data_IF_662219347586
#
_entry.id   IF_662219347586
#
_cell.length_a   1.000
_cell.length_b   1.000
_cell.length_c   1.000
_cell.angle_alpha   90.00
_cell.angle_beta   90.00
_cell.angle_gamma   90.00
#
_symmetry.space_group_name_H-M   'P 1'
#
loop_
_entity.id
_entity.type
_entity.pdbx_description
1 polymer ?
#
# COMPACT_ATOMS: atom_id res chain seq x y z
N UNK A 1 5.33 -53.11 -8.08
CA UNK A 1 4.42 -52.25 -8.68
C UNK A 1 4.04 -51.34 -7.60
N UNK A 2 4.39 -51.38 -6.02
CA UNK A 2 4.12 -50.45 -4.54
C UNK A 2 4.37 -48.80 -5.38
N UNK A 3 6.54 -49.76 -5.81
CA UNK A 3 7.23 -48.01 -5.85
C UNK A 3 6.94 -47.60 -6.83
N UNK A 4 6.79 -47.70 -8.10
CA UNK A 4 5.84 -46.93 -9.29
C UNK A 4 5.14 -45.63 -8.82
N UNK A 5 4.42 -46.29 -7.62
CA UNK A 5 2.85 -45.45 -7.42
C UNK A 5 3.77 -44.13 -6.32
N UNK A 6 4.71 -44.65 -5.29
CA UNK A 6 5.37 -43.71 -4.74
C UNK A 6 6.17 -42.21 -5.42
N UNK A 7 6.89 -42.79 -6.60
CA UNK A 7 7.28 -41.81 -7.22
C UNK A 7 6.73 -41.00 -8.09
N UNK A 8 5.17 -41.19 -8.37
CA UNK A 8 4.16 -41.01 -9.25
C UNK A 8 3.94 -39.84 -8.84
N UNK A 9 3.16 -40.27 -7.08
CA UNK A 9 2.64 -39.15 -6.29
C UNK A 9 4.23 -38.44 -5.73
N UNK A 10 4.96 -38.81 -5.41
CA UNK A 10 6.26 -37.44 -4.95
C UNK A 10 6.13 -36.29 -6.21
N UNK A 11 6.36 -36.94 -7.43
CA UNK A 11 6.44 -36.02 -8.92
C UNK A 11 5.27 -35.05 -8.95
N UNK A 12 3.91 -35.72 -8.60
CA UNK A 12 2.67 -34.75 -8.77
C UNK A 12 2.64 -33.43 -7.34
N UNK A 13 3.04 -34.11 -6.74
CA UNK A 13 3.68 -33.02 -4.92
C UNK A 13 4.38 -32.18 -5.46
N UNK A 14 5.71 -32.46 -5.76
CA UNK A 14 6.47 -31.50 -6.11
C UNK A 14 6.39 -30.43 -7.30
N UNK A 15 5.56 -30.72 -8.48
CA UNK A 15 4.88 -30.01 -9.25
C UNK A 15 4.08 -28.96 -8.53
N UNK A 16 2.62 -29.74 -7.76
CA UNK A 16 2.10 -28.61 -7.07
C UNK A 16 2.44 -27.55 -6.65
N UNK A 17 3.86 -27.97 -5.47
CA UNK A 17 4.40 -26.81 -4.50
C UNK A 17 5.39 -25.90 -5.41
N UNK A 18 5.37 -26.22 -6.68
CA UNK A 18 6.22 -25.19 -7.46
C UNK A 18 5.51 -24.32 -7.96
N UNK A 19 4.07 -24.87 -8.71
CA UNK A 19 3.44 -23.66 -9.17
C UNK A 19 3.11 -22.96 -7.85
N UNK A 20 2.44 -23.56 -6.71
CA UNK A 20 1.97 -22.57 -5.63
C UNK A 20 2.98 -21.54 -5.50
N UNK A 21 4.24 -21.79 -5.56
CA UNK A 21 5.58 -21.00 -5.30
C UNK A 21 5.80 -19.45 -6.15
N UNK A 22 5.49 -20.33 -7.68
CA UNK A 22 5.24 -19.52 -8.09
C UNK A 22 3.84 -18.20 -8.68
N UNK A 23 3.05 -18.64 -7.95
CA UNK A 23 1.85 -17.81 -8.18
C UNK A 23 1.80 -16.95 -6.67
N UNK A 24 2.30 -16.91 -6.40
CA UNK A 24 2.95 -16.28 -4.91
C UNK A 24 4.41 -15.31 -5.39
N UNK A 25 5.03 -15.57 -5.58
CA UNK A 25 5.83 -14.84 -6.66
C UNK A 25 5.27 -13.83 -7.72
N UNK A 26 4.38 -14.36 -8.71
CA UNK A 26 3.94 -13.56 -9.80
C UNK A 26 2.95 -12.73 -8.72
N UNK A 27 1.85 -12.84 -7.78
CA UNK A 27 1.40 -11.80 -7.20
C UNK A 27 1.65 -10.52 -6.69
N UNK A 28 2.94 -10.88 -6.05
CA UNK A 28 3.66 -9.79 -5.29
C UNK A 28 4.10 -8.58 -6.22
N UNK A 29 3.56 -8.22 -7.33
CA UNK A 29 4.23 -6.74 -8.23
C UNK A 29 3.75 -5.43 -7.31
N UNK A 30 4.65 -4.66 -6.99
CA UNK A 30 4.46 -3.29 -6.80
C UNK A 30 2.79 -2.83 -7.46
N UNK A 31 2.55 -1.70 -6.42
CA UNK A 31 1.33 -1.26 -6.96
C UNK A 31 1.96 0.66 -7.11
N UNK A 32 1.28 0.93 -8.13
CA UNK A 32 1.29 2.51 -8.52
C UNK A 32 0.72 3.37 -7.17
N UNK A 33 0.94 4.26 -6.73
CA UNK A 33 0.40 5.02 -5.58
C UNK A 33 -1.31 6.10 -6.69
N UNK A 34 -2.79 5.67 -5.75
CA UNK A 34 -3.31 6.75 -5.98
C UNK A 34 -3.60 7.97 -5.50
N UNK A 35 -3.87 8.86 -5.99
CA UNK A 35 -3.97 10.55 -5.22
C UNK A 35 -5.53 10.02 -4.36
N UNK A 36 -5.33 10.49 -3.19
CA UNK A 36 -6.30 10.43 -1.95
C UNK A 36 -7.02 11.15 -2.45
N UNK A 37 -6.78 13.23 -3.13
CA UNK A 37 -7.63 14.25 -3.13
C UNK A 37 -8.95 14.61 -1.81
N UNK A 38 -8.24 14.87 -0.55
CA UNK A 38 -9.60 14.73 0.32
C UNK A 38 -10.95 15.49 0.18
N UNK A 39 -10.41 16.65 -0.89
CA UNK A 39 -11.23 17.23 -1.21
C UNK A 39 -12.68 17.08 -1.98
N UNK A 40 -11.69 15.42 -2.92
CA UNK A 40 -13.27 14.96 -3.92
C UNK A 40 -13.78 13.92 -2.80
N UNK A 41 -13.58 14.05 -1.88
CA UNK A 41 -14.23 12.50 -1.07
C UNK A 41 -15.95 12.74 -0.95
N UNK A 42 -16.75 11.84 -0.83
CA UNK A 42 -18.14 12.16 -0.30
C UNK A 42 -18.14 11.95 1.23
N UNK A 43 -18.46 12.81 2.12
CA UNK A 43 -18.25 12.88 3.51
C UNK A 43 -20.39 12.60 4.22
N UNK A 44 -20.44 11.28 4.48
CA UNK A 44 -21.45 10.75 4.96
C UNK A 44 -22.23 12.10 6.33
N UNK A 45 -21.50 11.89 7.31
CA UNK A 45 -21.87 12.59 8.46
C UNK A 45 -20.96 14.31 8.87
N UNK A 46 -21.76 15.28 8.82
CA UNK A 46 -21.32 16.26 9.18
C UNK A 46 -21.96 16.19 10.88
N UNK A 47 -20.83 16.48 11.79
CA UNK A 47 -21.19 17.45 13.03
C UNK A 47 -20.97 18.64 12.88
N UNK A 48 -21.82 19.64 13.85
CA UNK A 48 -21.52 21.19 13.63
C UNK A 48 -21.96 21.49 14.89
N UNK A 49 -20.39 22.18 15.80
CA UNK A 49 -20.66 22.41 16.94
C UNK A 49 -20.34 23.95 17.05
N UNK A 50 -20.59 24.67 17.77
CA UNK A 50 -19.85 26.27 17.73
C UNK A 50 -20.05 26.81 16.81
N UNK A 51 -20.47 26.60 15.68
CA UNK A 51 -20.09 27.00 14.41
C UNK A 51 -18.98 26.23 13.63
N UNK A 52 -18.54 25.45 14.29
CA UNK A 52 -17.32 24.60 13.49
C UNK A 52 -17.99 23.50 12.44
N UNK A 53 -18.03 22.85 11.42
CA UNK A 53 -18.56 21.84 10.88
C UNK A 53 -17.66 20.72 10.58
N UNK A 54 -17.27 19.65 10.83
CA UNK A 54 -16.68 18.59 10.90
C UNK A 54 -17.25 17.51 10.09
N UNK A 55 -16.25 16.74 9.22
CA UNK A 55 -16.72 15.87 8.26
C UNK A 55 -15.48 14.92 8.13
N UNK A 56 -15.65 13.62 8.44
CA UNK A 56 -14.77 12.63 8.18
C UNK A 56 -14.57 11.37 7.39
N UNK A 57 -13.59 10.95 7.22
CA UNK A 57 -13.75 9.65 6.48
C UNK A 57 -12.93 8.85 6.71
N UNK A 58 -12.88 7.35 6.98
CA UNK A 58 -12.60 6.37 7.00
C UNK A 58 -12.10 5.41 5.75
N UNK A 59 -11.24 4.85 6.23
CA UNK A 59 -10.55 3.82 4.72
C UNK A 59 -10.35 4.13 3.53
N UNK A 60 -9.66 5.89 3.28
CA UNK A 60 -9.67 6.48 2.13
C UNK A 60 -8.51 5.78 1.34
N UNK A 61 -7.69 5.38 1.69
CA UNK A 61 -6.79 4.23 1.19
C UNK A 61 -7.10 2.88 0.41
N UNK A 62 -8.00 2.25 1.13
CA UNK A 62 -9.24 1.29 0.41
C UNK A 62 -9.68 1.97 -1.02
N UNK A 63 -10.65 2.45 -0.03
CA UNK A 63 -11.19 3.13 -1.17
C UNK A 63 -10.56 3.97 -2.58
N UNK A 64 -9.81 4.51 -2.67
CA UNK A 64 -8.76 4.88 -3.57
C UNK A 64 -7.99 4.12 -3.94
N UNK A 65 -8.39 2.69 -4.04
CA UNK A 65 -7.30 1.89 -4.95
C UNK A 65 -5.55 1.54 -4.02
N UNK A 66 -5.40 1.93 -3.26
CA UNK A 66 -4.21 1.96 -2.83
C UNK A 66 -3.98 0.86 -1.48
N UNK A 67 -4.63 -0.19 -2.27
CA UNK A 67 -4.82 -1.46 -1.67
C UNK A 67 -3.70 -2.09 -0.40
N UNK A 68 -2.51 -1.81 -0.72
CA UNK A 68 -0.97 -2.36 -0.45
C UNK A 68 -1.00 -1.25 1.04
N UNK A 69 -1.22 -0.02 1.09
CA UNK A 69 -1.02 0.85 1.78
C UNK A 69 -1.97 0.68 2.82
N UNK A 70 -3.49 0.49 2.80
CA UNK A 70 -4.53 -0.11 3.26
C UNK A 70 -4.58 -1.37 4.12
N UNK A 71 -3.81 -2.27 3.38
CA UNK A 71 -3.09 -3.44 4.23
C UNK A 71 -1.97 -3.24 5.13
N UNK A 72 -1.37 -2.50 4.95
CA UNK A 72 -0.21 -1.73 5.75
C UNK A 72 -1.14 -1.40 7.43
N UNK A 73 -1.65 -0.15 7.03
CA UNK A 73 -2.87 -0.09 7.89
C UNK A 73 -3.04 -0.51 9.17
N UNK A 74 -4.32 -2.00 8.57
CA UNK A 74 -4.45 -2.90 9.34
C UNK A 74 -3.64 -3.54 9.89
N UNK A 75 -1.86 -3.71 9.60
CA UNK A 75 -1.22 -4.80 10.00
C UNK A 75 -0.47 -3.74 11.28
N UNK A 76 -0.13 -2.11 11.07
CA UNK A 76 0.26 -1.27 12.01
C UNK A 76 -0.50 -0.72 12.50
N UNK A 77 -2.01 -0.80 12.95
CA UNK A 77 -2.52 -0.58 13.83
C UNK A 77 -2.77 0.85 13.49
N UNK A 78 -2.97 1.38 12.38
CA UNK A 78 -2.98 2.94 11.87
C UNK A 78 -3.82 2.99 11.08
N UNK A 79 -4.50 4.61 11.16
CA UNK A 79 -5.63 4.68 9.82
C UNK A 79 -5.03 6.19 9.57
N UNK A 80 -5.36 6.10 8.43
CA UNK A 80 -5.18 7.39 7.79
C UNK A 80 -6.77 7.87 7.46
N UNK A 81 -7.11 8.92 7.73
CA UNK A 81 -8.74 9.54 7.98
C UNK A 81 -8.49 10.65 6.78
N UNK A 82 -9.25 11.02 5.86
CA UNK A 82 -9.75 12.18 5.42
C UNK A 82 -10.59 13.24 6.53
N UNK A 83 -10.51 14.40 6.23
CA UNK A 83 -11.51 14.96 7.31
C UNK A 83 -11.66 16.65 6.00
N UNK A 84 -13.05 17.26 6.70
CA UNK A 84 -13.10 18.70 6.28
C UNK A 84 -13.62 19.34 7.45
N UNK A 85 -13.02 20.38 7.58
CA UNK A 85 -12.97 21.24 8.39
C UNK A 85 -13.63 22.43 8.04
N UNK A 86 -15.02 23.49 8.05
CA UNK A 86 -15.29 24.43 8.07
C UNK A 86 -15.43 25.47 9.24
N UNK A 87 -15.11 26.70 9.40
CA UNK A 87 -15.03 27.21 10.57
C UNK A 87 -16.16 28.31 9.87
N UNK A 88 -17.07 28.05 10.71
CA UNK A 88 -17.89 29.47 10.40
C UNK A 88 -17.77 29.86 12.04
N UNK A 89 -17.81 29.98 13.11
CA UNK A 89 -16.97 30.71 14.41
C UNK A 89 -15.98 32.19 14.11
N UNK A 90 -16.44 32.17 14.91
CA UNK A 90 -15.71 34.11 14.87
C UNK A 90 -14.26 33.47 15.46
N UNK A 91 -13.71 32.28 16.15
CA UNK A 91 -12.12 32.14 16.25
C UNK A 91 -11.25 31.46 15.09
N UNK A 92 -10.05 31.77 15.71
CA UNK A 92 -9.17 31.01 14.76
C UNK A 92 -8.97 29.57 15.27
N UNK A 93 -9.17 28.73 14.61
CA UNK A 93 -8.97 27.20 14.80
C UNK A 93 -7.23 26.92 14.65
N UNK A 94 -6.39 26.06 15.59
CA UNK A 94 -5.08 25.96 15.36
C UNK A 94 -4.59 24.18 15.44
N UNK A 95 -4.82 23.34 14.86
CA UNK A 95 -5.40 21.95 15.21
C UNK A 95 -3.53 21.24 16.03
N UNK A 96 -4.19 20.78 17.10
CA UNK A 96 -3.41 20.19 17.72
C UNK A 96 -3.06 21.57 19.20
N UNK A 97 -3.41 22.45 19.14
CA UNK A 97 -3.12 23.33 20.12
C UNK A 97 -4.36 23.31 20.98
N UNK A 98 -5.72 24.71 20.30
CA UNK A 98 -6.89 25.13 20.79
C UNK A 98 -8.20 24.22 20.05
N UNK A 99 -7.93 23.07 18.67
CA UNK A 99 -8.67 22.30 18.40
C UNK A 99 -8.01 20.98 18.40
N UNK A 100 -8.74 20.25 18.88
CA UNK A 100 -8.23 18.89 18.71
C UNK A 100 -9.07 17.98 18.62
N UNK A 101 -8.84 16.21 18.45
CA UNK A 101 -9.71 15.47 17.64
C UNK A 101 -10.02 14.66 18.82
N UNK A 102 -11.23 13.94 19.13
CA UNK A 102 -11.65 12.85 20.07
C UNK A 102 -12.27 11.67 19.20
N UNK A 103 -11.82 10.33 19.93
CA UNK A 103 -13.17 9.68 19.44
C UNK A 103 -13.82 9.10 20.73
N UNK A 104 -14.95 9.10 21.06
CA UNK A 104 -15.59 9.13 22.35
C UNK A 104 -15.05 9.66 23.10
N UNK A 105 -14.71 9.35 24.56
CA UNK A 105 -14.00 10.34 25.55
C UNK A 105 -12.49 10.39 25.24
N UNK A 106 -11.87 9.65 24.45
CA UNK A 106 -10.27 9.40 24.24
C UNK A 106 -10.30 10.52 23.33
N UNK A 107 -8.42 11.43 23.44
CA UNK A 107 -8.08 12.64 22.61
C UNK A 107 -7.57 11.57 21.60
N UNK A 108 -7.85 11.61 20.31
CA UNK A 108 -6.42 11.52 19.01
C UNK A 108 -5.05 12.08 19.04
N UNK A 109 -4.34 11.27 19.17
CA UNK A 109 -2.97 12.00 18.96
C UNK A 109 -2.59 11.71 17.58
N UNK A 110 -2.66 12.73 17.06
CA UNK A 110 -2.43 13.25 15.38
C UNK A 110 -0.78 12.09 15.25
N UNK A 111 -0.59 11.44 14.22
CA UNK A 111 0.70 11.06 13.44
C UNK A 111 1.57 11.97 12.68
N UNK A 112 2.73 12.20 12.91
CA UNK A 112 3.42 12.80 11.75
C UNK A 112 3.19 12.51 10.78
N UNK A 113 3.30 12.95 9.38
CA UNK A 113 3.51 12.55 7.75
C UNK A 113 4.61 11.84 8.06
N UNK A 114 5.67 11.81 8.24
CA UNK A 114 6.79 11.08 8.40
C UNK A 114 6.84 9.57 8.93
N UNK A 115 6.11 9.77 10.21
CA UNK A 115 5.98 8.39 10.93
C UNK A 115 4.97 7.38 9.96
N UNK A 116 3.82 8.13 9.43
CA UNK A 116 2.45 7.08 8.96
C UNK A 116 3.73 6.81 7.37
N UNK A 117 4.44 7.65 6.47
CA UNK A 117 4.80 7.00 5.29
C UNK A 117 5.78 5.81 5.84
N UNK A 118 6.31 5.87 7.27
CA UNK A 118 7.57 4.99 7.42
C UNK A 118 7.10 3.90 7.55
N UNK A 119 5.94 3.08 8.30
CA UNK A 119 4.89 2.29 9.13
C UNK A 119 4.41 1.83 7.84
N UNK A 120 3.81 3.10 6.76
CA UNK A 120 2.63 2.03 5.69
C UNK A 120 3.28 2.02 4.58
N UNK A 121 4.67 2.69 4.18
CA UNK A 121 5.17 2.57 2.81
C UNK A 121 5.32 0.86 2.34
N UNK A 122 5.40 1.04 0.82
CA UNK A 122 5.98 -0.40 0.39
C UNK A 122 6.88 -0.69 0.40
N UNK A 123 7.02 -2.17 1.19
CA UNK A 123 8.71 -2.91 0.83
C UNK A 123 9.33 -2.64 -0.27
N UNK A 124 10.28 -2.02 -0.26
CA UNK A 124 11.30 -2.41 -1.65
C UNK A 124 12.47 -3.08 -2.46
N UNK A 125 12.91 -3.71 -0.42
CA UNK A 125 13.65 -4.33 -0.74
C UNK A 125 13.30 -6.10 -1.17
N UNK A 126 12.13 -6.24 -0.57
CA UNK A 126 11.53 -7.59 -1.32
C UNK A 126 11.32 -8.07 -2.90
N UNK A 127 11.42 -7.12 -3.40
CA UNK A 127 11.64 -6.88 -4.73
C UNK A 127 13.20 -7.62 -5.27
N UNK A 128 14.21 -7.27 -4.37
CA UNK A 128 15.87 -8.12 -5.17
C UNK A 128 15.33 -9.24 -4.96
N UNK A 129 14.52 -10.21 -4.33
CA UNK A 129 14.21 -11.95 -4.53
C UNK A 129 14.17 -12.14 -5.62
N UNK A 130 13.20 -10.86 -6.74
CA UNK A 130 13.28 -11.45 -8.43
C UNK A 130 14.82 -11.57 -8.92
N UNK A 131 15.93 -11.44 -8.61
CA UNK A 131 16.86 -11.90 -8.36
C UNK A 131 17.42 -13.21 -8.48
N UNK A 132 16.71 -13.87 -7.85
CA UNK A 132 16.83 -16.01 -7.75
C UNK A 132 16.48 -16.00 -8.85
N UNK A 133 15.63 -15.53 -10.31
CA UNK A 133 15.77 -15.67 -11.65
C UNK A 133 16.45 -15.34 -12.64
N UNK A 134 17.87 -14.62 -12.19
CA UNK A 134 19.07 -14.53 -12.66
C UNK A 134 19.55 -15.90 -13.13
N UNK A 135 19.31 -17.18 -12.29
CA UNK A 135 20.64 -18.19 -12.90
C UNK A 135 19.28 -19.15 -13.93
N UNK A 136 18.30 -18.25 -14.63
CA UNK A 136 16.71 -19.19 -15.45
C UNK A 136 17.65 -19.19 -16.76
N UNK A 137 17.38 -20.58 -17.51
CA UNK A 137 17.78 -20.33 -18.85
C UNK A 137 16.12 -21.22 -19.28
N UNK A 138 16.02 -20.53 -20.68
CA UNK A 138 15.11 -21.24 -21.79
C UNK A 138 15.81 -22.11 -22.32
N UNK A 139 15.56 -23.44 -22.50
CA UNK A 139 15.74 -24.70 -23.38
C UNK A 139 14.72 -24.86 -24.50
N UNK A 140 15.25 -23.96 -25.84
CA UNK A 140 14.60 -24.32 -27.01
C UNK A 140 15.04 -25.38 -28.02
N UNK A 141 14.07 -26.29 -28.30
CA UNK A 141 14.45 -27.67 -28.81
C UNK A 141 13.48 -28.66 -29.14
N UNK A 142 13.24 -28.97 -30.39
CA UNK A 142 12.51 -30.05 -30.39
C UNK A 142 14.12 -31.34 -30.40
N UNK A 143 13.78 -32.40 -30.07
CA UNK A 143 14.60 -33.86 -29.75
C UNK A 143 14.41 -34.22 -31.40
N UNK A 144 15.02 -34.14 -31.78
CA UNK A 144 15.58 -34.54 -33.44
C UNK A 144 16.60 -35.77 -33.25
N UNK A 145 16.27 -36.94 -33.91
CA UNK A 145 17.57 -37.99 -33.46
C UNK A 145 17.96 -37.95 -35.09
N UNK A 146 19.21 -37.85 -35.21
CA UNK A 146 19.37 -37.77 -36.85
C UNK A 146 19.87 -39.55 -37.13
N UNK A 147 19.74 -39.73 -38.64
CA UNK A 147 19.84 -41.33 -38.85
C UNK A 147 20.95 -42.00 -38.36
N UNK A 148 22.27 -41.16 -37.60
CA UNK A 148 23.27 -42.20 -37.52
C UNK A 148 23.01 -42.00 -35.97
N UNK A 149 21.76 -42.35 -35.00
CA UNK A 149 21.57 -41.87 -33.83
C UNK A 149 22.67 -41.18 -32.80
N UNK A 150 22.72 -39.35 -33.60
CA UNK A 150 23.42 -38.54 -32.29
C UNK A 150 21.99 -37.80 -32.15
N UNK A 151 21.74 -37.74 -30.98
CA UNK A 151 21.03 -36.31 -30.66
C UNK A 151 21.27 -34.76 -30.71
N UNK A 152 20.83 -34.48 -31.41
CA UNK A 152 21.26 -32.64 -31.52
C UNK A 152 20.50 -32.12 -30.56
N UNK A 153 21.37 -31.75 -30.28
CA UNK A 153 21.59 -30.95 -28.41
C UNK A 153 20.50 -29.88 -28.17
N UNK A 154 19.52 -29.64 -27.42
CA UNK A 154 18.68 -28.36 -27.28
C UNK A 154 19.52 -27.10 -27.14
N UNK A 155 18.98 -25.78 -27.78
CA UNK A 155 19.53 -24.53 -27.34
C UNK A 155 18.83 -24.64 -25.84
N UNK A 156 20.06 -23.25 -25.18
CA UNK A 156 20.01 -23.14 -24.00
C UNK A 156 19.92 -21.58 -23.63
N UNK A 157 19.11 -20.49 -23.59
CA UNK A 157 19.16 -18.93 -23.87
C UNK A 157 19.29 -18.80 -22.42
N UNK A 158 19.99 -18.31 -21.64
CA UNK A 158 20.09 -17.18 -20.58
C UNK A 158 19.41 -16.14 -20.05
N UNK A 159 17.95 -16.33 -19.98
CA UNK A 159 16.94 -15.08 -20.09
C UNK A 159 17.11 -14.72 -18.91
N UNK A 160 17.36 -15.27 -17.71
CA UNK A 160 17.59 -15.00 -16.34
C UNK A 160 18.21 -13.70 -16.16
N UNK A 161 19.21 -13.31 -17.00
CA UNK A 161 19.85 -12.38 -16.78
C UNK A 161 19.44 -10.89 -16.25
N UNK A 162 18.26 -11.16 -17.80
CA UNK A 162 17.52 -10.23 -18.30
C UNK A 162 16.34 -10.08 -16.74
N UNK A 163 15.77 -11.20 -16.69
CA UNK A 163 14.08 -11.16 -15.95
C UNK A 163 14.53 -11.10 -15.01
N UNK A 164 15.22 -11.49 -14.02
CA UNK A 164 15.69 -11.06 -12.65
C UNK A 164 16.03 -9.61 -12.52
N UNK A 165 16.76 -8.83 -13.03
CA UNK A 165 17.26 -7.63 -12.56
C UNK A 165 16.56 -7.01 -13.07
N UNK A 166 15.75 -7.44 -14.45
CA UNK A 166 14.78 -6.27 -15.08
C UNK A 166 13.17 -6.10 -14.29
N UNK A 167 12.97 -7.56 -13.36
CA UNK A 167 11.61 -7.64 -12.49
C UNK A 167 11.70 -6.60 -11.38
N UNK A 168 13.07 -7.12 -10.92
CA UNK A 168 13.50 -6.35 -9.53
C UNK A 168 13.22 -4.95 -9.69
N UNK A 169 14.05 -3.91 -10.63
CA UNK A 169 14.70 -2.94 -11.29
C UNK A 169 12.85 -2.49 -11.18
N UNK A 170 12.63 -2.80 -12.32
CA UNK A 170 10.83 -2.35 -12.52
C UNK A 170 10.39 -2.21 -11.12
N UNK A 171 9.99 -3.06 -10.39
CA UNK A 171 8.99 -2.97 -8.93
C UNK A 171 9.71 -2.04 -8.21
N UNK A 172 11.17 -2.22 -7.94
CA UNK A 172 11.46 -1.20 -7.31
C UNK A 172 11.41 0.48 -7.42
N UNK A 173 11.15 0.53 -8.80
CA UNK A 173 11.08 2.12 -9.42
C UNK A 173 9.78 2.24 -8.67
N UNK A 174 8.64 1.67 -9.66
CA UNK A 174 7.35 1.76 -9.29
C UNK A 174 6.85 1.89 -7.44
N UNK A 175 7.82 1.24 -6.82
CA UNK A 175 7.27 1.54 -5.06
C UNK A 175 7.82 2.25 -4.81
N UNK A 176 9.03 2.82 -5.60
CA UNK A 176 9.83 3.59 -4.68
C UNK A 176 8.93 5.89 -5.10
N UNK A 177 8.52 5.37 -6.33
CA UNK A 177 8.01 6.33 -6.58
C UNK A 177 6.36 6.33 -6.28
N UNK A 178 6.38 5.33 -5.76
CA UNK A 178 4.26 5.20 -5.09
C UNK A 178 5.08 5.96 -3.60
N UNK A 179 5.48 5.50 -2.80
CA UNK A 179 5.79 5.88 -2.09
C UNK A 179 6.48 7.33 -1.20
N UNK A 180 6.92 7.70 -2.69
CA UNK A 180 7.31 8.96 -2.68
C UNK A 180 5.90 9.69 -2.95
N UNK A 181 5.22 9.77 -3.81
CA UNK A 181 3.92 10.24 -3.84
C UNK A 181 2.63 10.25 -2.87
N UNK A 182 2.99 9.37 -2.13
CA UNK A 182 2.25 9.00 -0.64
C UNK A 182 2.66 10.35 0.44
N UNK A 183 4.03 9.62 0.51
CA UNK A 183 4.48 10.94 1.57
C UNK A 183 4.36 12.57 0.88
N UNK A 184 4.57 13.16 -0.23
CA UNK A 184 4.06 14.53 -0.53
C UNK A 184 2.55 14.45 -0.51
N UNK A 185 1.80 13.71 -0.55
CA UNK A 185 0.18 14.10 -0.46
C UNK A 185 0.23 13.81 1.16
N UNK A 186 0.52 12.84 2.18
CA UNK A 186 0.53 13.23 3.38
C UNK A 186 0.46 14.64 3.91
N UNK A 187 2.09 15.01 3.55
CA UNK A 187 2.60 16.09 3.87
C UNK A 187 1.80 17.51 3.25
N UNK A 188 1.42 17.91 1.97
CA UNK A 188 0.56 18.71 1.46
C UNK A 188 -0.60 18.46 2.49
N UNK A 189 -1.11 17.57 2.68
CA UNK A 189 -2.65 17.53 3.20
C UNK A 189 -2.56 17.55 4.54
N UNK A 190 -1.29 17.68 5.72
CA UNK A 190 -1.23 17.48 6.78
C UNK A 190 -1.93 19.06 7.93
N UNK A 191 -2.95 18.50 8.76
CA UNK A 191 -2.99 19.02 9.37
C UNK A 191 -2.89 19.46 10.84
N UNK A 192 -1.77 19.06 11.37
CA UNK A 192 -1.27 19.01 12.13
C UNK A 192 -0.30 20.33 12.56
N UNK A 193 -0.93 21.63 13.39
CA UNK A 193 -0.34 22.91 13.26
C UNK A 193 -0.90 23.92 12.38
N UNK A 194 -2.10 22.99 12.06
CA UNK A 194 -2.34 24.36 10.56
C UNK A 194 -3.53 25.28 11.19
N UNK A 195 -3.33 26.25 11.07
CA UNK A 195 -4.33 27.84 11.38
C UNK A 195 -5.16 27.46 10.31
N UNK A 196 -6.45 28.04 10.71
CA UNK A 196 -8.29 27.86 10.37
C UNK A 196 -8.91 28.91 10.58
N UNK A 197 -9.16 30.05 9.72
CA UNK A 197 -9.25 30.96 10.26
C UNK A 197 -10.73 31.28 9.98
N UNK A 198 -11.33 32.18 10.85
CA UNK A 198 -13.07 32.33 10.53
C UNK A 198 -13.17 32.60 9.07
N UNK A 199 -14.66 31.85 8.41
CA UNK A 199 -14.98 31.81 7.08
C UNK A 199 -14.20 30.59 6.77
N UNK A 200 -13.15 29.98 6.77
CA UNK A 200 -12.41 29.00 5.76
C UNK A 200 -12.79 27.57 5.97
N UNK A 201 -12.46 26.89 4.82
CA UNK A 201 -12.85 25.78 4.48
C UNK A 201 -11.33 24.76 4.53
N UNK A 202 -10.80 23.51 4.99
CA UNK A 202 -10.06 23.40 5.13
C UNK A 202 -10.16 21.42 5.16
N UNK A 203 -9.64 21.00 3.88
CA UNK A 203 -9.53 19.16 3.74
C UNK A 203 -8.19 18.71 4.09
N UNK A 204 -8.28 18.07 4.48
CA UNK A 204 -6.73 17.06 4.99
C UNK A 204 -7.29 15.94 5.29
N UNK A 205 -6.00 15.24 5.49
CA UNK A 205 -5.47 13.97 6.06
C UNK A 205 -4.94 13.49 7.58
N UNK A 206 -5.31 13.20 8.27
CA UNK A 206 -4.89 12.95 9.80
C UNK A 206 -4.45 11.37 9.68
N UNK A 207 -3.43 10.82 10.54
CA UNK A 207 -2.70 9.84 10.66
C UNK A 207 -3.46 9.69 12.40
N UNK A 208 -4.07 8.57 12.87
CA UNK A 208 -4.69 8.15 14.37
C UNK A 208 -4.53 7.06 14.39
N UNK A 209 -3.88 6.36 15.37
CA UNK A 209 -3.96 4.95 16.31
C UNK A 209 -5.24 4.32 15.93
N UNK A 210 -5.18 3.20 15.65
CA UNK A 210 -6.30 2.05 15.13
C UNK A 210 -7.72 2.51 16.55
N UNK A 211 -8.66 3.65 15.96
CA UNK A 211 -9.50 4.01 16.76
C UNK A 211 -10.55 2.92 16.55
N UNK A 212 -10.92 2.25 15.91
CA UNK A 212 -12.24 1.16 15.45
C UNK A 212 -12.57 1.96 14.79
N UNK A 213 -14.29 1.99 15.41
CA UNK A 213 -15.60 2.60 14.49
C UNK A 213 -16.04 3.65 15.55
N UNK A 214 -15.51 4.24 16.57
CA UNK A 214 -16.08 5.66 17.44
C UNK A 214 -16.40 6.17 16.16
N UNK A 215 -17.00 7.03 16.55
CA UNK A 215 -17.11 8.42 16.12
C UNK A 215 -16.19 9.59 16.51
N UNK A 216 -15.39 10.22 15.34
CA UNK A 216 -14.58 11.60 15.59
C UNK A 216 -15.12 12.23 15.77
N UNK A 217 -14.97 13.39 16.46
CA UNK A 217 -15.11 14.56 17.07
C UNK A 217 -13.85 15.65 17.18
N UNK A 218 -14.36 17.06 16.62
CA UNK A 218 -13.33 18.11 16.92
C UNK A 218 -14.15 19.25 18.02
N UNK A 219 -13.44 19.09 19.11
CA UNK A 219 -13.29 19.71 20.25
C UNK A 219 -12.34 20.76 20.11
N UNK A 220 -12.98 22.56 20.98
CA UNK A 220 -12.14 23.69 20.97
C UNK A 220 -12.28 24.29 22.09
N UNK A 221 -11.41 24.24 22.74
CA UNK A 221 -11.45 24.90 24.01
C UNK A 221 -11.07 26.75 23.92
#
# INVERSE_FOLDING_TARGET
>A
MKIIYIFEKVNFMKNCSIVSALVIILSSCASTYKSLRPSSSYFGNTEDINGIKFSYKHGVLAETGNKKYAKREVSKAIKVVSVKIINNSDKTLVIGQNAKFYSGNSELRLIEPSTIHHQLKQGVPIYLLYLLLTPTQLTTGSSTINSNGTISSASRLPIGLILGPGIAFGNMAVAGTANQNFLRELNEYNLINKTITPGQTVFGLIGVNDIGYNPVRIVVD
#
